data_IF_559826741803
#
_entry.id   IF_559826741803
#
_cell.length_a   1.000
_cell.length_b   1.000
_cell.length_c   1.000
_cell.angle_alpha   90.00
_cell.angle_beta   90.00
_cell.angle_gamma   90.00
#
_symmetry.space_group_name_H-M   'P 1'
#
loop_
_entity.id
_entity.type
_entity.pdbx_description
1 polymer ?
#
# COMPACT_ATOMS: atom_id res chain seq x y z
N UNK A 1 -11.73 8.98 -1.14
CA UNK A 1 -11.24 9.81 -2.61
C UNK A 1 -11.81 9.13 -3.90
N UNK A 2 -12.34 9.59 -4.95
CA UNK A 2 -13.07 9.02 -5.68
C UNK A 2 -12.01 8.84 -7.27
N UNK A 3 -11.71 8.10 -7.87
CA UNK A 3 -10.77 7.79 -8.91
C UNK A 3 -10.86 9.06 -9.75
N UNK A 4 -11.42 9.82 -10.25
CA UNK A 4 -11.16 11.29 -10.84
C UNK A 4 -10.76 12.22 -10.12
N UNK A 5 -10.79 12.63 -8.81
CA UNK A 5 -10.12 13.53 -7.68
C UNK A 5 -8.86 12.88 -7.00
N UNK A 6 -8.55 11.86 -7.50
CA UNK A 6 -7.43 11.38 -7.12
C UNK A 6 -5.85 11.45 -8.61
N UNK A 7 -6.58 11.15 -9.56
CA UNK A 7 -6.12 11.73 -10.75
C UNK A 7 -5.81 12.77 -10.90
N UNK A 8 -6.63 13.66 -11.40
CA UNK A 8 -6.50 15.33 -10.79
C UNK A 8 -5.67 15.57 -10.52
N UNK A 9 -5.50 15.33 -8.67
CA UNK A 9 -4.57 15.27 -7.23
C UNK A 9 -3.15 15.15 -7.69
N UNK A 10 -2.53 14.08 -8.24
CA UNK A 10 -1.73 12.98 -8.61
C UNK A 10 -1.29 14.17 -9.99
N UNK A 11 -1.55 14.20 -11.03
CA UNK A 11 -1.37 15.28 -12.11
C UNK A 11 -1.06 16.77 -11.87
N UNK A 12 -1.94 17.27 -10.97
CA UNK A 12 -1.21 18.81 -10.41
C UNK A 12 -0.42 18.18 -9.14
N UNK A 13 -0.13 17.17 -8.74
CA UNK A 13 1.72 17.52 -8.00
C UNK A 13 2.48 16.50 -8.50
N UNK A 14 2.46 16.38 -9.58
CA UNK A 14 3.25 15.68 -10.67
C UNK A 14 3.76 16.64 -11.59
N UNK A 15 3.06 17.28 -12.38
CA UNK A 15 3.21 18.25 -13.58
C UNK A 15 3.24 19.64 -12.75
N UNK A 16 2.09 20.24 -12.73
CA UNK A 16 1.70 21.30 -12.35
C UNK A 16 2.42 22.11 -11.13
N UNK A 17 2.44 21.48 -9.95
CA UNK A 17 3.40 22.37 -9.03
C UNK A 17 4.73 22.31 -9.45
N UNK A 18 5.36 21.31 -10.08
CA UNK A 18 6.87 21.89 -11.12
C UNK A 18 6.99 22.31 -12.50
N UNK A 19 5.41 22.92 -12.96
CA UNK A 19 5.43 23.97 -13.49
C UNK A 19 5.99 25.27 -12.80
N UNK A 20 4.55 25.13 -11.82
CA UNK A 20 4.94 26.34 -10.66
C UNK A 20 6.40 26.81 -10.39
N UNK A 21 6.54 26.20 -9.80
CA UNK A 21 8.08 26.12 -9.38
C UNK A 21 9.26 26.23 -10.59
N UNK A 22 8.79 26.02 -11.49
CA UNK A 22 10.06 26.82 -12.58
C UNK A 22 9.66 27.93 -13.14
N UNK A 23 7.92 28.71 -13.11
CA UNK A 23 7.83 29.34 -13.30
C UNK A 23 8.44 30.38 -12.21
N UNK A 24 8.20 30.34 -11.45
CA UNK A 24 8.49 31.13 -10.23
C UNK A 24 10.01 31.28 -10.14
N UNK A 25 10.77 30.77 -10.01
CA UNK A 25 12.34 30.63 -10.74
C UNK A 25 12.86 31.45 -11.65
N UNK A 26 11.93 31.37 -12.65
CA UNK A 26 11.96 31.98 -14.06
C UNK A 26 11.55 33.55 -13.51
N UNK A 27 10.80 33.61 -13.21
CA UNK A 27 10.25 35.60 -12.50
C UNK A 27 11.34 35.97 -11.65
N UNK A 28 11.71 35.56 -10.89
CA UNK A 28 12.97 35.78 -9.90
C UNK A 28 14.34 36.08 -10.83
N UNK A 29 14.61 35.50 -11.75
CA UNK A 29 15.76 35.56 -12.36
C UNK A 29 15.44 37.22 -13.72
N UNK A 30 14.09 36.91 -14.10
CA UNK A 30 13.93 37.95 -14.79
C UNK A 30 13.44 39.46 -13.90
N UNK A 31 12.94 39.32 -12.44
CA UNK A 31 12.87 40.35 -11.52
C UNK A 31 13.85 40.74 -11.35
N UNK A 32 15.37 39.72 -11.22
CA UNK A 32 17.15 40.32 -10.87
C UNK A 32 17.09 41.21 -11.95
N UNK A 33 17.54 40.87 -13.03
CA UNK A 33 17.41 41.16 -14.01
C UNK A 33 16.99 42.55 -14.67
N UNK A 34 15.75 42.66 -14.38
CA UNK A 34 15.00 44.10 -14.52
C UNK A 34 15.63 44.98 -13.29
N UNK A 35 15.71 44.70 -12.13
CA UNK A 35 16.18 45.29 -10.91
C UNK A 35 17.78 46.18 -11.37
N UNK A 36 18.50 45.15 -12.39
CA UNK A 36 20.14 45.40 -12.02
C UNK A 36 20.66 46.22 -13.87
N UNK A 37 19.85 45.34 -14.63
CA UNK A 37 19.88 45.86 -16.15
C UNK A 37 19.10 47.16 -16.73
N UNK A 38 17.98 47.04 -16.38
CA UNK A 38 17.34 48.18 -17.04
C UNK A 38 17.90 50.00 -16.30
N UNK A 39 18.10 50.65 -16.72
CA UNK A 39 19.09 52.01 -16.50
C UNK A 39 18.13 52.63 -16.73
N UNK A 40 16.59 52.72 -17.60
CA UNK A 40 15.73 53.60 -17.38
C UNK A 40 14.59 53.69 -15.90
N UNK A 41 14.67 54.71 -15.06
CA UNK A 41 14.03 54.47 -14.02
C UNK A 41 12.48 54.27 -14.18
N UNK A 42 11.78 54.88 -15.02
CA UNK A 42 9.99 54.57 -15.22
C UNK A 42 10.28 53.21 -15.02
N UNK A 43 10.56 52.39 -16.57
CA UNK A 43 10.38 51.75 -16.74
C UNK A 43 11.18 50.10 -16.07
N UNK A 44 12.20 50.44 -14.96
CA UNK A 44 12.35 49.73 -14.22
C UNK A 44 11.28 49.38 -12.95
N UNK A 45 10.32 50.57 -12.67
CA UNK A 45 9.52 50.86 -11.40
C UNK A 45 8.18 50.06 -11.75
N UNK A 46 7.95 50.23 -13.21
CA UNK A 46 6.92 49.60 -13.78
C UNK A 46 6.87 48.46 -13.86
N UNK A 47 8.18 47.81 -14.13
CA UNK A 47 8.27 46.20 -14.41
C UNK A 47 8.58 45.64 -13.15
N UNK A 48 9.28 46.05 -12.49
CA UNK A 48 9.18 45.41 -10.72
C UNK A 48 8.03 45.07 -10.16
N UNK A 49 7.14 46.41 -10.28
CA UNK A 49 6.00 46.48 -10.20
C UNK A 49 5.20 44.81 -10.51
N UNK A 50 4.86 45.12 -11.75
CA UNK A 50 4.57 44.02 -12.57
C UNK A 50 4.84 42.84 -12.37
N UNK A 51 6.31 42.60 -11.96
CA UNK A 51 7.16 41.13 -12.17
C UNK A 51 6.69 40.96 -10.60
N UNK A 52 6.86 41.38 -9.72
CA UNK A 52 6.38 41.42 -8.22
C UNK A 52 5.10 40.71 -8.13
N UNK A 53 4.05 41.66 -8.76
CA UNK A 53 2.99 41.14 -8.59
C UNK A 53 2.36 39.55 -9.29
N UNK A 54 2.95 39.53 -10.68
CA UNK A 54 3.19 38.42 -11.19
C UNK A 54 3.62 37.18 -10.55
N UNK A 55 4.72 37.79 -9.39
CA UNK A 55 5.61 36.23 -8.50
C UNK A 55 4.42 36.07 -7.44
N UNK A 56 3.80 37.15 -6.85
CA UNK A 56 2.73 37.03 -6.13
C UNK A 56 1.80 36.11 -6.49
N UNK A 57 1.53 36.54 -7.69
CA UNK A 57 0.14 35.84 -8.15
C UNK A 57 0.57 34.25 -8.43
N UNK A 58 2.07 34.06 -8.60
CA UNK A 58 2.05 32.52 -8.74
C UNK A 58 2.71 32.19 -7.72
N UNK A 59 2.91 32.48 -6.44
CA UNK A 59 3.07 31.72 -5.30
C UNK A 59 1.72 31.75 -4.88
N UNK A 60 0.35 32.61 -4.87
CA UNK A 60 -0.39 32.05 -4.17
C UNK A 60 -1.01 31.08 -5.24
N UNK A 61 -0.95 31.09 -6.31
CA UNK A 61 -1.35 30.14 -6.97
C UNK A 61 -0.50 28.64 -6.61
N UNK A 62 -0.01 28.70 -6.64
CA UNK A 62 1.35 27.85 -6.41
C UNK A 62 0.56 26.99 -4.09
N UNK A 63 0.51 27.80 -3.46
CA UNK A 63 -0.05 28.10 -2.45
C UNK A 63 -1.24 27.25 -2.50
N UNK A 64 -2.50 27.41 -2.80
CA UNK A 64 -3.47 27.07 -3.29
C UNK A 64 -3.96 25.51 -3.65
N UNK A 65 -2.60 25.57 -4.17
CA UNK A 65 -2.86 24.16 -5.83
C UNK A 65 -2.13 23.26 -4.43
N UNK A 66 -1.11 23.91 -3.67
CA UNK A 66 -0.91 22.65 -2.74
C UNK A 66 -1.26 22.30 -1.46
N UNK A 67 -2.22 23.69 -1.11
CA UNK A 67 -3.91 23.00 -0.02
C UNK A 67 -4.19 22.23 -0.54
N UNK A 68 -4.82 22.13 -1.87
CA UNK A 68 -5.88 21.30 -2.32
C UNK A 68 -5.89 20.32 -2.55
N UNK A 69 -4.11 19.77 -2.92
CA UNK A 69 -3.34 18.12 -3.00
C UNK A 69 -3.53 17.96 -1.97
N UNK A 70 -3.48 18.17 -0.74
CA UNK A 70 -2.85 17.65 1.05
C UNK A 70 -3.39 16.32 1.01
N UNK A 71 -4.66 16.16 0.76
CA UNK A 71 -5.14 14.88 0.94
C UNK A 71 -4.75 13.52 -0.26
N UNK A 72 -4.31 14.15 -0.92
CA UNK A 72 -3.62 13.48 -1.95
C UNK A 72 -1.92 12.78 -1.50
N UNK A 73 -1.20 14.08 -1.06
CA UNK A 73 0.17 13.79 -0.28
C UNK A 73 0.02 13.10 0.64
N UNK A 74 -0.90 12.92 1.31
CA UNK A 74 -1.05 12.36 2.79
C UNK A 74 -1.50 10.84 2.28
N UNK A 75 -2.19 10.19 1.70
CA UNK A 75 -3.02 9.10 0.95
C UNK A 75 -1.29 8.63 0.14
N UNK A 76 -0.90 9.33 -0.85
CA UNK A 76 0.35 8.96 -1.37
C UNK A 76 1.58 8.58 -1.01
N UNK A 77 1.79 8.47 1.02
CA UNK A 77 2.71 8.25 1.60
C UNK A 77 2.50 6.83 1.86
N UNK A 78 1.39 6.08 1.50
CA UNK A 78 1.08 4.89 2.07
C UNK A 78 1.33 4.02 0.69
N UNK A 79 1.35 4.36 -0.66
CA UNK A 79 0.95 4.08 -2.00
C UNK A 79 2.73 3.13 -1.98
N UNK A 80 3.43 1.97 -1.94
CA UNK A 80 4.28 1.79 -2.02
C UNK A 80 4.60 0.34 -3.38
N UNK A 81 5.63 0.21 -3.84
CA UNK A 81 5.68 -0.81 -4.44
C UNK A 81 4.85 -1.71 -4.63
N UNK A 82 4.60 -2.06 -3.38
CA UNK A 82 3.66 -3.39 -3.30
C UNK A 82 1.89 -3.30 -3.56
N UNK A 83 1.23 -1.64 -3.60
CA UNK A 83 0.27 -1.34 -3.76
C UNK A 83 -0.04 -0.63 -5.30
N UNK A 84 1.43 -0.31 -5.57
CA UNK A 84 1.44 0.29 -7.07
C UNK A 84 2.87 -0.34 -7.66
N UNK A 85 2.25 -0.31 -9.29
CA UNK A 85 3.69 -0.81 -9.39
C UNK A 85 4.46 0.23 -10.85
N UNK A 86 3.45 1.53 -10.57
CA UNK A 86 3.49 2.21 -11.35
C UNK A 86 3.68 3.69 -11.16
N UNK A 87 4.52 4.60 -11.03
CA UNK A 87 4.75 5.67 -10.43
C UNK A 87 4.36 7.13 -10.72
N UNK A 88 4.15 8.23 -10.67
CA UNK A 88 3.60 9.29 -11.50
C UNK A 88 4.78 9.91 -11.37
N UNK A 89 5.38 10.74 -12.52
CA UNK A 89 6.38 11.25 -12.62
C UNK A 89 5.93 12.36 -13.71
N UNK A 90 6.60 13.76 -13.73
CA UNK A 90 6.35 14.93 -14.46
C UNK A 90 5.90 14.23 -15.99
N UNK A 91 6.84 13.59 -16.50
CA UNK A 91 6.25 13.40 -18.21
C UNK A 91 5.28 12.09 -18.19
N UNK A 92 4.82 11.17 -16.84
CA UNK A 92 3.63 10.41 -16.89
C UNK A 92 3.85 9.36 -16.03
N UNK A 93 3.19 8.03 -16.26
CA UNK A 93 3.60 6.82 -15.54
C UNK A 93 5.07 6.22 -15.78
N UNK A 94 5.58 5.49 -14.46
CA UNK A 94 6.74 4.96 -14.82
C UNK A 94 6.64 4.08 -14.00
N UNK A 95 7.38 2.44 -14.97
CA UNK A 95 7.38 1.28 -13.82
C UNK A 95 8.38 1.61 -12.76
N UNK A 96 7.99 1.55 -11.54
CA UNK A 96 8.83 0.84 -10.51
C UNK A 96 9.40 -0.32 -10.70
N UNK A 97 10.92 -0.36 -9.91
CA UNK A 97 11.60 -1.50 -10.14
C UNK A 97 11.20 -2.85 -9.59
N UNK A 98 11.23 -4.24 -10.87
CA UNK A 98 10.51 -5.52 -10.66
C UNK A 98 11.35 -5.94 -9.39
N UNK A 99 12.56 -5.86 -9.17
CA UNK A 99 13.13 -6.45 -7.49
C UNK A 99 12.42 -5.90 -6.59
N UNK A 100 11.99 -4.24 -6.00
CA UNK A 100 11.12 -4.15 -4.91
C UNK A 100 9.58 -4.57 -5.21
N UNK A 101 9.35 -4.59 -6.38
CA UNK A 101 7.84 -4.98 -6.50
C UNK A 101 8.02 -6.26 -6.37
N UNK A 102 9.02 -7.45 -6.31
CA UNK A 102 8.94 -8.62 -5.88
C UNK A 102 9.08 -8.82 -4.72
N UNK A 103 10.17 -7.65 -3.98
CA UNK A 103 10.28 -7.91 -2.21
C UNK A 103 9.06 -7.67 -1.49
N UNK A 104 8.45 -6.92 -2.32
CA UNK A 104 6.77 -6.46 -1.52
C UNK A 104 6.17 -7.12 -1.82
N UNK A 105 5.72 -8.09 -2.89
CA UNK A 105 4.99 -9.04 -2.51
C UNK A 105 5.43 -9.84 -2.05
N UNK A 106 6.20 -10.18 -1.54
CA UNK A 106 6.65 -11.37 -0.52
C UNK A 106 5.55 -11.59 0.91
N UNK A 107 5.32 -10.20 0.93
CA UNK A 107 4.42 -9.73 2.00
C UNK A 107 2.61 -10.12 1.48
N UNK A 108 2.24 -10.99 2.87
CA UNK A 108 0.48 -11.32 2.30
C UNK A 108 -0.13 -10.44 3.34
N UNK A 109 0.12 -9.71 3.96
CA UNK A 109 -0.52 -8.66 5.33
C UNK A 109 -0.41 -7.40 4.55
N UNK A 110 -1.97 -7.17 4.08
CA UNK A 110 -1.87 -5.54 3.49
C UNK A 110 -3.01 -4.14 4.61
N UNK A 111 -2.35 -3.81 5.69
CA UNK A 111 -2.00 -3.31 6.39
C UNK A 111 -2.52 -1.73 5.40
N UNK A 112 -1.59 -1.71 4.83
CA UNK A 112 -1.34 -0.11 3.92
C UNK A 112 -2.53 -0.13 3.07
N UNK A 113 -3.44 -1.55 2.40
CA UNK A 113 -4.59 -1.15 1.64
C UNK A 113 -6.12 -0.82 2.32
N UNK A 114 -6.22 -0.86 3.35
CA UNK A 114 -6.81 -0.45 4.78
C UNK A 114 -7.25 0.97 4.79
N UNK A 115 -6.42 1.36 4.51
CA UNK A 115 -6.02 2.99 4.59
C UNK A 115 -6.38 3.59 3.53
N UNK A 116 -6.22 2.99 2.24
CA UNK A 116 -6.12 3.21 1.24
C UNK A 116 -7.84 3.27 0.54
N UNK A 117 -8.13 4.60 0.10
CA UNK A 117 -9.81 4.43 -0.49
C UNK A 117 -10.21 3.82 -2.04
N UNK A 118 -9.39 3.46 -2.66
CA UNK A 118 -9.70 2.98 -3.91
C UNK A 118 -9.74 1.24 -3.51
N UNK A 119 -9.48 1.37 -1.98
CA UNK A 119 -9.53 -0.61 -1.92
C UNK A 119 -11.05 -0.81 -0.74
N UNK A 120 -11.46 -1.82 -1.78
CA UNK A 120 -12.81 -2.29 -0.78
C UNK A 120 -12.28 -3.63 -0.07
N UNK A 121 -12.50 -4.01 1.15
CA UNK A 121 -12.01 -4.97 1.80
C UNK A 121 -13.40 -6.08 1.64
N UNK A 122 -13.53 -7.60 1.17
CA UNK A 122 -14.46 -8.47 2.17
C UNK A 122 -13.70 -9.37 2.56
N UNK A 123 -14.44 -9.90 3.98
CA UNK A 123 -14.17 -11.32 4.51
C UNK A 123 -13.96 -12.15 3.95
N UNK A 124 -12.97 -13.19 4.49
CA UNK A 124 -13.07 -14.41 3.41
C UNK A 124 -12.80 -15.23 4.74
N UNK A 125 -13.45 -16.47 4.58
CA UNK A 125 -13.31 -17.54 5.46
C UNK A 125 -12.82 -18.55 4.70
N UNK A 126 -11.91 -19.42 6.02
CA UNK A 126 -11.94 -20.90 4.48
C UNK A 126 -11.52 -22.06 6.19
N UNK A 127 -12.23 -22.95 5.26
CA UNK A 127 -12.85 -24.02 6.93
C UNK A 127 -11.16 -24.63 6.89
N UNK A 128 -11.01 -25.00 8.32
CA UNK A 128 -9.96 -26.02 8.87
C UNK A 128 -10.08 -26.55 9.73
N UNK A 129 -9.62 -27.70 9.48
CA UNK A 129 -9.78 -29.24 10.99
C UNK A 129 -8.78 -28.82 11.99
N UNK A 130 -9.04 -27.92 13.19
CA UNK A 130 -7.85 -27.80 14.17
C UNK A 130 -7.51 -29.18 14.64
N UNK A 131 -5.98 -29.50 14.84
CA UNK A 131 -5.04 -30.61 15.08
C UNK A 131 -4.98 -30.35 16.70
N UNK A 132 -4.85 -28.97 17.00
CA UNK A 132 -4.28 -28.77 18.54
C UNK A 132 -3.13 -27.68 18.90
N UNK A 133 -2.91 -27.25 20.25
CA UNK A 133 -1.26 -26.56 20.13
C UNK A 133 -0.69 -27.66 20.45
N UNK A 134 0.69 -27.03 19.91
CA UNK A 134 2.04 -27.71 20.64
C UNK A 134 2.86 -26.33 20.82
N UNK A 135 3.75 -26.14 21.58
CA UNK A 135 5.47 -25.22 21.54
C UNK A 135 5.02 -24.11 21.35
N UNK A 136 3.54 -23.63 21.20
CA UNK A 136 3.42 -22.01 21.29
C UNK A 136 2.81 -22.13 19.70
N UNK A 137 2.34 -22.52 18.50
CA UNK A 137 1.92 -23.14 17.62
C UNK A 137 1.13 -23.74 17.57
N UNK A 138 -0.14 -22.88 16.75
CA UNK A 138 -1.37 -23.92 16.17
C UNK A 138 -1.39 -24.89 15.13
N UNK A 139 -1.68 -26.14 15.32
CA UNK A 139 -1.54 -26.81 14.54
C UNK A 139 -3.22 -26.77 13.26
N UNK A 140 -3.23 -27.07 12.42
CA UNK A 140 -4.69 -27.44 11.79
C UNK A 140 -4.38 -28.34 10.44
N UNK A 141 -5.36 -28.50 9.76
CA UNK A 141 -4.94 -29.21 8.33
C UNK A 141 -6.39 -28.41 7.25
N UNK A 142 -5.83 -27.88 6.12
CA UNK A 142 -6.93 -27.42 5.35
C UNK A 142 -7.36 -28.64 4.93
N UNK A 143 -8.53 -29.03 4.42
CA UNK A 143 -9.13 -30.10 3.78
C UNK A 143 -8.90 -30.59 2.39
N UNK A 144 -9.27 -29.47 1.64
CA UNK A 144 -8.32 -29.06 0.17
C UNK A 144 -7.06 -29.78 -0.21
N UNK A 145 -6.29 -29.43 0.53
CA UNK A 145 -4.65 -30.13 0.11
C UNK A 145 -4.50 -31.39 1.23
N UNK A 146 -5.44 -31.67 2.58
CA UNK A 146 -4.60 -32.57 3.39
C UNK A 146 -3.65 -32.79 3.91
N UNK A 147 -2.89 -31.30 4.29
CA UNK A 147 -1.21 -31.14 4.73
C UNK A 147 -1.61 -30.00 5.82
N UNK A 148 -0.58 -30.97 7.07
CA UNK A 148 -0.68 -30.28 8.00
C UNK A 148 0.02 -28.48 8.29
N UNK A 149 -0.80 -27.77 8.61
CA UNK A 149 0.01 -26.52 9.06
C UNK A 149 0.08 -25.66 10.69
N UNK A 150 1.43 -25.13 10.60
CA UNK A 150 1.54 -24.22 11.51
C UNK A 150 0.94 -23.13 11.31
N UNK A 151 0.80 -22.35 12.51
CA UNK A 151 0.54 -21.04 12.81
C UNK A 151 0.68 -20.43 13.93
N UNK A 152 1.70 -19.49 14.00
CA UNK A 152 1.94 -18.55 14.87
C UNK A 152 1.43 -17.13 15.22
N UNK A 153 0.16 -16.68 14.29
CA UNK A 153 -0.36 -15.48 14.09
C UNK A 153 -1.32 -15.31 15.45
N UNK A 154 -2.80 -14.32 15.27
CA UNK A 154 -3.47 -14.06 16.01
C UNK A 154 -4.33 -15.43 16.08
N UNK A 155 -4.91 -15.79 17.02
CA UNK A 155 -5.74 -16.92 17.32
C UNK A 155 -6.92 -16.31 18.10
N UNK A 156 -8.25 -16.45 17.76
CA UNK A 156 -9.70 -15.95 18.10
C UNK A 156 -10.10 -16.96 18.49
N UNK A 157 -11.27 -17.31 19.94
CA UNK A 157 -11.97 -18.47 20.56
C UNK A 157 -13.10 -18.28 20.96
N UNK A 158 -13.73 -18.45 20.00
CA UNK A 158 -15.54 -18.01 19.57
C UNK A 158 -16.14 -19.01 19.75
N UNK A 159 -17.17 -19.23 19.92
CA UNK A 159 -18.86 -19.55 19.73
C UNK A 159 -19.01 -20.53 18.05
N UNK A 160 -18.38 -20.69 17.60
CA UNK A 160 -18.36 -21.26 16.60
C UNK A 160 -18.19 -23.43 16.20
N UNK A 161 -19.02 -23.78 15.65
CA UNK A 161 -19.16 -25.24 15.71
C UNK A 161 -17.63 -25.68 14.96
N UNK A 162 -16.98 -24.99 14.03
CA UNK A 162 -15.38 -25.43 13.01
C UNK A 162 -14.78 -24.49 13.32
N UNK A 163 -13.13 -24.66 13.42
CA UNK A 163 -12.50 -23.80 13.21
C UNK A 163 -12.19 -23.77 11.88
N UNK A 164 -11.78 -22.11 11.46
CA UNK A 164 -11.38 -21.33 10.28
C UNK A 164 -10.43 -20.24 10.52
N UNK A 165 -9.98 -19.98 9.44
CA UNK A 165 -9.41 -18.95 8.73
C UNK A 165 -9.72 -17.91 8.22
N UNK A 166 -9.35 -16.66 9.15
CA UNK A 166 -10.52 -15.67 8.98
C UNK A 166 -9.14 -14.37 7.98
N UNK A 167 -9.15 -14.22 7.44
CA UNK A 167 -8.46 -13.20 5.92
C UNK A 167 -9.65 -12.51 5.44
N UNK A 168 -8.82 -11.26 4.66
CA UNK A 168 -9.68 -10.18 3.79
C UNK A 168 -8.69 -10.40 2.41
N UNK A 169 -9.56 -10.49 1.71
CA UNK A 169 -9.82 -10.23 0.26
C UNK A 169 -10.01 -8.78 -0.29
N UNK A 170 -8.60 -8.37 -0.51
CA UNK A 170 -8.94 -6.72 -1.63
C UNK A 170 -9.52 -6.59 -2.74
N UNK A 171 -9.83 -5.42 -2.80
CA UNK A 171 -10.57 -5.41 -4.60
C UNK A 171 -10.24 -3.49 -4.44
N UNK A 172 -9.57 -3.79 -6.15
CA UNK A 172 -10.22 -2.05 -6.34
C UNK A 172 -11.39 -1.75 -6.76
N UNK A 173 -12.24 -0.60 -6.16
CA UNK A 173 -13.70 -0.39 -6.12
C UNK A 173 -13.83 0.33 -7.84
N UNK A 174 -12.80 0.91 -8.24
CA UNK A 174 -12.75 1.37 -9.85
C UNK A 174 -11.87 0.86 -10.25
N UNK A 175 -12.05 0.06 -11.31
CA UNK A 175 -11.16 -0.49 -12.68
C UNK A 175 -10.38 0.42 -13.22
N UNK A 176 -10.56 1.63 -13.22
CA UNK A 176 -9.43 3.05 -13.96
C UNK A 176 -8.36 3.00 -12.76
N UNK A 177 -8.44 2.43 -11.48
CA UNK A 177 -7.27 2.63 -10.63
C UNK A 177 -6.28 1.86 -11.65
N UNK A 178 -6.75 0.52 -11.79
CA UNK A 178 -5.65 -0.40 -12.38
C UNK A 178 -4.67 0.15 -13.66
N UNK A 179 -5.34 1.08 -14.60
CA UNK A 179 -5.19 1.80 -15.58
C UNK A 179 -3.49 2.68 -14.84
N UNK A 180 -3.73 3.37 -13.57
CA UNK A 180 -2.82 4.04 -12.68
C UNK A 180 -1.81 3.34 -12.44
N UNK A 181 -1.36 1.77 -12.58
CA UNK A 181 -0.71 0.96 -12.38
C UNK A 181 -0.84 0.41 -10.60
N UNK A 182 -2.03 0.56 -9.51
CA UNK A 182 -3.03 -0.11 -8.51
C UNK A 182 -2.91 -1.40 -8.59
N UNK A 183 -2.65 -2.22 -7.70
CA UNK A 183 -2.87 -3.66 -7.79
C UNK A 183 -3.99 -4.11 -7.93
N UNK A 184 -4.55 -5.35 -8.10
CA UNK A 184 -4.99 -5.82 -7.45
C UNK A 184 -4.59 -7.54 -7.05
N UNK A 185 -4.92 -7.19 -5.88
CA UNK A 185 -4.17 -8.24 -4.96
C UNK A 185 -4.72 -9.82 -5.12
N UNK A 186 -3.99 -10.97 -6.05
CA UNK A 186 -4.53 -12.13 -5.94
C UNK A 186 -4.61 -12.80 -4.68
N UNK A 187 -3.88 -12.71 -4.13
CA UNK A 187 -3.81 -13.49 -2.72
C UNK A 187 -4.52 -13.02 -1.49
N UNK A 188 -5.01 -13.63 -0.33
CA UNK A 188 -5.88 -13.34 0.42
C UNK A 188 -5.25 -13.06 1.95
N UNK A 189 -5.56 -11.78 2.30
CA UNK A 189 -4.47 -11.23 3.87
C UNK A 189 -5.30 -12.82 4.88
N UNK A 190 -3.98 -13.44 5.51
CA UNK A 190 -4.68 -13.91 7.12
C UNK A 190 -4.53 -12.98 7.99
N UNK A 191 -5.74 -13.20 8.88
CA UNK A 191 -6.27 -12.05 9.93
C UNK A 191 -5.67 -12.81 11.34
N UNK A 192 -6.80 -14.28 11.05
CA UNK A 192 -6.53 -15.08 12.44
C UNK A 192 -7.04 -15.88 12.19
N UNK A 193 -6.68 -17.24 12.82
CA UNK A 193 -7.22 -18.82 13.41
C UNK A 193 -8.47 -18.40 14.23
N UNK A 194 -9.53 -18.51 14.02
CA UNK A 194 -10.90 -18.84 14.84
C UNK A 194 -11.27 -20.23 15.31
N UNK A 195 -10.89 -20.49 16.46
CA UNK A 195 -11.27 -21.74 16.83
C UNK A 195 -12.32 -22.06 17.71
N UNK A 196 -13.07 -23.36 17.61
CA UNK A 196 -14.19 -23.72 19.00
C UNK A 196 -13.61 -23.13 20.32
N UNK A 197 -14.59 -22.50 21.12
CA UNK A 197 -13.72 -22.58 22.83
C UNK A 197 -13.79 -23.51 23.31
N UNK A 198 -14.37 -24.88 22.80
CA UNK A 198 -14.46 -26.46 22.96
C UNK A 198 -13.09 -26.86 22.84
N UNK A 199 -12.32 -26.50 21.82
CA UNK A 199 -11.00 -26.94 21.63
C UNK A 199 -10.15 -25.92 22.24
N UNK A 200 -10.28 -25.12 22.96
CA UNK A 200 -9.13 -24.17 23.32
C UNK A 200 -7.76 -24.75 24.06
N UNK A 201 -8.36 -26.14 24.70
CA UNK A 201 -7.76 -27.19 25.55
C UNK A 201 -6.63 -28.25 24.63
N UNK A 202 -7.64 -28.26 23.57
CA UNK A 202 -6.67 -29.32 22.58
C UNK A 202 -5.34 -29.05 22.31
N UNK A 203 -4.66 -30.07 22.72
CA UNK A 203 -2.91 -30.25 22.54
C UNK A 203 -2.51 -31.02 21.24
N UNK A 204 -1.79 -30.78 20.64
CA UNK A 204 -1.25 -31.43 19.35
C UNK A 204 0.08 -32.06 19.60
N UNK A 205 0.98 -32.87 19.79
CA UNK A 205 1.69 -33.60 19.91
C UNK A 205 2.76 -34.22 18.47
N UNK A 206 3.49 -33.23 17.98
CA UNK A 206 4.07 -33.09 16.62
C UNK A 206 4.74 -35.01 16.34
N UNK A 207 4.49 -35.76 15.83
CA UNK A 207 4.95 -36.59 15.51
C UNK A 207 6.70 -36.52 14.34
N UNK A 208 7.53 -36.84 14.88
CA UNK A 208 8.99 -36.43 14.01
C UNK A 208 9.12 -36.48 12.66
N UNK A 209 8.61 -37.27 12.29
CA UNK A 209 8.10 -37.28 10.56
C UNK A 209 6.97 -36.64 10.39
N UNK A 210 6.74 -36.14 10.83
CA UNK A 210 5.20 -35.22 9.94
C UNK A 210 5.52 -33.83 9.19
N UNK A 211 5.18 -33.58 7.79
CA UNK A 211 5.71 -32.97 7.06
C UNK A 211 4.78 -31.72 7.88
N UNK A 212 5.19 -30.69 8.06
CA UNK A 212 4.08 -29.27 8.32
C UNK A 212 4.80 -28.21 7.80
N UNK A 213 3.69 -27.91 6.98
CA UNK A 213 3.63 -26.72 6.32
C UNK A 213 3.21 -25.28 7.12
N UNK A 214 4.13 -24.23 7.04
CA UNK A 214 4.38 -22.65 7.58
C UNK A 214 3.10 -22.17 7.22
N UNK A 215 1.98 -21.49 7.61
CA UNK A 215 0.91 -20.51 6.92
C UNK A 215 1.73 -19.44 7.04
N UNK A 216 2.58 -19.07 6.51
CA UNK A 216 3.16 -17.73 6.06
C UNK A 216 2.80 -16.49 5.98
N UNK A 217 2.40 -15.76 6.76
CA UNK A 217 1.39 -14.30 6.63
C UNK A 217 2.29 -13.43 5.17
N UNK A 218 3.48 -14.14 4.60
CA UNK A 218 4.03 -13.91 3.22
C UNK A 218 3.70 -14.52 2.70
N UNK A 219 3.56 -13.90 0.81
CA UNK A 219 3.48 -15.07 -0.15
C UNK A 219 2.19 -14.67 -0.95
N UNK A 220 1.99 -14.57 -2.36
CA UNK A 220 0.64 -15.37 -3.31
C UNK A 220 -0.46 -16.38 -2.97
N UNK A 221 0.35 -17.40 -1.85
CA UNK A 221 -0.32 -18.48 -1.58
C UNK A 221 -0.55 -18.25 0.08
N UNK A 222 -2.00 -18.78 0.43
CA UNK A 222 -1.52 -19.17 1.52
C UNK A 222 -0.42 -20.02 2.51
N UNK A 223 0.67 -20.38 2.02
CA UNK A 223 1.35 -21.33 2.41
C UNK A 223 2.72 -21.45 1.18
N UNK A 224 3.97 -20.75 2.67
CA UNK A 224 5.15 -21.03 2.43
C UNK A 224 5.61 -22.84 2.42
N UNK A 225 6.09 -23.08 1.28
CA UNK A 225 7.11 -24.51 1.98
C UNK A 225 8.43 -24.27 2.77
N UNK A 226 7.94 -24.51 4.15
CA UNK A 226 9.29 -25.01 4.65
C UNK A 226 9.33 -26.30 5.47
N UNK A 227 10.10 -27.26 4.62
CA UNK A 227 10.04 -28.27 5.46
C UNK A 227 10.53 -28.61 6.58
N UNK A 228 10.48 -28.76 7.53
CA UNK A 228 11.05 -28.71 9.00
C UNK A 228 10.83 -30.84 9.23
N UNK A 229 12.20 -30.90 9.33
CA UNK A 229 12.67 -32.42 9.19
C UNK A 229 13.06 -32.52 10.91
N UNK A 230 12.42 -32.48 12.24
CA UNK A 230 12.66 -32.54 13.54
C UNK A 230 13.90 -33.47 13.69
N UNK A 231 15.25 -33.55 13.38
CA UNK A 231 16.32 -34.06 13.82
C UNK A 231 16.57 -33.99 15.13
N UNK A 232 16.67 -35.61 16.07
CA UNK A 232 16.99 -35.32 17.12
C UNK A 232 18.59 -35.00 17.55
N UNK A 233 18.89 -34.55 18.48
CA UNK A 233 20.45 -34.07 18.32
C UNK A 233 20.35 -35.78 19.91
#
# INVERSE_FOLDING_TARGET
MTYPLWARMETMSARWMSIVFVLGAFLLIVLAMVATAVQNPRIRRWGLIGLTGSLLLVAGAGGAMYWYIQPYLRLNKLVTPRVRVKRAEFSGLVAESGSEISNMAAYNDYPDLDKLPMYDRSTVTWPVTYKGKGSGTQYFVIPRYNRLYAYTGRVEYTNTAHAYLKGYRYTLNDRRYAALGFINPSAYSTVALVIPKAQKKQTYDLQIQTKVYQLQTGGINWTSETVHRVEKW
#
